data_IF_096332361518
#
_entry.id   IF_096332361518
#
_cell.length_a   1.000
_cell.length_b   1.000
_cell.length_c   1.000
_cell.angle_alpha   90.00
_cell.angle_beta   90.00
_cell.angle_gamma   90.00
#
_symmetry.space_group_name_H-M   'P 1'
#
loop_
_entity.id
_entity.type
_entity.pdbx_description
1 polymer ?
#
# COMPACT_ATOMS: atom_id res chain seq x y z
N UNK A 1 14.76 -10.50 4.72
CA UNK A 1 14.89 -9.94 5.54
C UNK A 1 15.15 -8.25 4.61
N UNK A 2 14.21 -7.57 4.17
CA UNK A 2 13.83 -6.39 3.40
C UNK A 2 15.08 -5.14 4.48
N UNK A 3 15.20 -5.13 5.69
CA UNK A 3 15.82 -3.94 5.96
C UNK A 3 16.53 -4.59 7.12
N UNK A 4 17.78 -4.09 7.70
CA UNK A 4 18.71 -4.65 8.99
C UNK A 4 20.63 -4.11 8.24
N UNK A 5 21.02 -4.66 8.54
CA UNK A 5 22.27 -4.03 8.51
C UNK A 5 22.96 -4.93 7.44
N UNK A 6 22.39 -6.28 6.95
CA UNK A 6 22.44 -6.85 6.04
C UNK A 6 21.35 -7.60 5.20
N UNK A 7 20.75 -7.11 4.25
CA UNK A 7 19.58 -7.84 4.04
C UNK A 7 19.72 -9.27 3.20
N UNK A 8 18.70 -9.67 2.79
CA UNK A 8 18.68 -11.28 1.99
C UNK A 8 17.72 -12.05 2.93
N UNK A 9 18.10 -13.51 2.40
CA UNK A 9 17.69 -15.16 2.81
C UNK A 9 18.87 -15.06 4.10
N UNK A 10 17.62 -15.53 5.46
CA UNK A 10 18.69 -16.35 6.08
C UNK A 10 17.97 -17.39 6.44
N UNK A 11 19.04 -18.72 6.91
CA UNK A 11 18.34 -19.97 7.17
C UNK A 11 18.24 -19.62 8.59
N UNK A 12 18.52 -19.45 9.34
CA UNK A 12 18.57 -19.42 10.73
C UNK A 12 17.97 -17.92 11.31
N UNK A 13 17.23 -17.99 12.17
CA UNK A 13 17.08 -17.01 13.68
C UNK A 13 18.14 -16.07 13.73
N UNK A 14 19.48 -16.54 14.74
CA UNK A 14 20.29 -16.26 14.77
C UNK A 14 21.24 -15.77 14.18
N UNK A 15 21.12 -15.81 12.46
CA UNK A 15 21.54 -14.64 11.77
C UNK A 15 20.70 -13.83 11.33
N UNK A 16 19.63 -13.87 11.29
CA UNK A 16 19.01 -12.41 11.13
C UNK A 16 18.93 -11.58 11.88
N UNK A 17 18.44 -12.29 13.63
CA UNK A 17 18.65 -11.34 14.90
C UNK A 17 19.94 -10.74 15.03
N UNK A 18 21.06 -10.46 14.49
CA UNK A 18 22.43 -10.41 14.24
C UNK A 18 22.09 -9.08 13.53
N UNK A 19 21.36 -9.44 12.31
CA UNK A 19 21.02 -8.10 11.68
C UNK A 19 19.96 -7.01 11.84
N UNK A 20 19.02 -7.41 12.71
CA UNK A 20 17.87 -6.45 13.09
C UNK A 20 18.44 -5.70 14.81
N UNK A 21 19.01 -6.77 15.33
CA UNK A 21 19.42 -5.92 16.77
C UNK A 21 19.99 -5.27 16.84
N UNK A 22 19.49 -3.79 17.42
CA UNK A 22 19.38 -2.54 17.76
C UNK A 22 19.76 -1.94 16.33
N UNK A 23 19.25 -2.25 15.38
CA UNK A 23 18.89 -1.17 13.82
C UNK A 23 17.59 -1.29 14.01
N UNK A 24 16.69 0.25 13.73
CA UNK A 24 16.12 1.48 14.02
C UNK A 24 15.15 0.76 12.42
N UNK A 25 13.89 0.21 13.12
CA UNK A 25 13.03 0.04 11.90
C UNK A 25 13.18 -1.21 10.73
N UNK A 26 14.19 -2.60 11.33
CA UNK A 26 14.39 -3.34 10.52
C UNK A 26 13.17 -3.76 10.35
N UNK A 27 12.78 -4.53 8.69
CA UNK A 27 12.12 -5.32 7.93
C UNK A 27 12.28 -6.46 7.96
N UNK A 28 11.71 -7.99 8.26
CA UNK A 28 12.19 -9.03 8.36
C UNK A 28 10.45 -9.88 8.68
N UNK A 29 10.61 -10.92 7.76
CA UNK A 29 9.72 -12.10 8.17
C UNK A 29 10.27 -13.56 7.51
N UNK A 30 9.85 -14.33 8.39
CA UNK A 30 10.21 -15.79 8.21
C UNK A 30 9.13 -16.62 7.37
N UNK A 31 9.75 -17.54 6.38
CA UNK A 31 8.79 -18.07 5.38
C UNK A 31 9.32 -19.62 5.63
N UNK A 32 7.96 -20.39 5.53
CA UNK A 32 7.91 -21.92 5.06
C UNK A 32 9.01 -22.42 4.16
N UNK A 33 9.07 -21.40 3.00
CA UNK A 33 9.95 -21.83 1.67
C UNK A 33 10.75 -20.86 1.18
N UNK A 34 12.22 -21.74 0.32
CA UNK A 34 12.81 -20.60 0.04
C UNK A 34 12.21 -19.57 -0.72
N UNK A 35 10.82 -20.08 -1.65
CA UNK A 35 10.16 -19.30 -2.89
C UNK A 35 9.79 -18.27 -2.33
N UNK A 36 8.77 -18.42 -1.34
CA UNK A 36 8.05 -17.40 -0.19
C UNK A 36 9.29 -16.19 0.22
N UNK A 37 10.64 -16.78 0.78
CA UNK A 37 11.36 -15.63 1.03
C UNK A 37 12.06 -15.09 0.07
N UNK A 38 12.27 -15.48 -1.05
CA UNK A 38 12.59 -14.74 -2.51
C UNK A 38 11.42 -13.83 -2.86
N UNK A 39 10.51 -14.52 -3.01
CA UNK A 39 9.03 -13.31 -3.64
C UNK A 39 9.45 -12.17 -2.23
N UNK A 40 9.72 -12.27 -1.11
CA UNK A 40 9.41 -11.48 0.09
C UNK A 40 10.73 -10.57 -0.49
N UNK A 41 11.77 -10.82 -0.93
CA UNK A 41 13.22 -9.75 -1.17
C UNK A 41 12.84 -9.12 -2.69
N UNK A 42 12.06 -10.00 -3.64
CA UNK A 42 11.49 -9.21 -5.02
C UNK A 42 10.25 -8.05 -5.16
N UNK A 43 9.98 -8.26 -3.90
CA UNK A 43 9.00 -6.95 -3.79
C UNK A 43 9.18 -5.93 -3.40
N UNK A 44 10.92 -5.68 -3.53
CA UNK A 44 11.44 -4.34 -3.36
C UNK A 44 12.00 -3.95 -4.93
N UNK A 45 12.23 -4.82 -6.13
CA UNK A 45 12.23 -4.21 -7.14
C UNK A 45 11.67 -3.38 -7.69
N UNK A 46 12.25 -1.89 -7.95
CA UNK A 46 11.40 -0.84 -7.95
C UNK A 46 11.10 -1.17 -9.42
N UNK A 47 9.99 -1.42 -9.94
CA UNK A 47 9.19 -2.07 -10.88
C UNK A 47 8.99 -0.46 -11.40
N UNK A 48 9.72 -0.15 -12.45
CA UNK A 48 9.49 0.95 -13.54
C UNK A 48 8.32 0.85 -13.65
N UNK A 49 7.39 2.10 -13.26
CA UNK A 49 5.72 1.62 -13.46
C UNK A 49 5.78 2.40 -14.70
N UNK A 50 6.21 2.53 -15.79
CA UNK A 50 6.43 2.98 -17.14
C UNK A 50 7.23 1.63 -17.79
N UNK A 51 7.30 0.57 -17.68
CA UNK A 51 7.46 -0.61 -18.56
C UNK A 51 6.41 -1.27 -19.17
N UNK A 52 6.21 -0.88 -20.70
CA UNK A 52 5.30 -0.98 -21.43
C UNK A 52 4.84 -2.38 -21.74
N UNK A 53 5.81 -3.10 -21.44
CA UNK A 53 5.70 -4.58 -21.40
C UNK A 53 4.61 -5.08 -20.08
N UNK A 54 4.43 -4.21 -18.91
CA UNK A 54 3.62 -4.47 -17.78
C UNK A 54 2.30 -4.46 -18.10
N UNK A 55 1.43 -4.91 -18.15
CA UNK A 55 0.42 -5.52 -18.26
C UNK A 55 -0.37 -5.46 -17.11
N UNK A 56 -0.15 -5.29 -15.96
CA UNK A 56 -0.85 -4.58 -14.27
C UNK A 56 -1.42 -3.22 -14.69
N UNK A 57 -2.58 -3.32 -13.81
CA UNK A 57 -2.99 -1.77 -13.94
C UNK A 57 -2.54 -1.51 -12.06
N UNK A 58 -1.82 -0.51 -12.02
CA UNK A 58 -1.16 0.35 -10.68
C UNK A 58 -2.22 1.49 -10.41
N UNK A 59 -2.64 1.48 -9.22
CA UNK A 59 -3.64 1.92 -8.93
C UNK A 59 -3.00 2.94 -7.51
N UNK A 60 -2.28 4.48 -7.70
CA UNK A 60 -2.13 5.28 -6.67
C UNK A 60 -3.05 5.33 -5.85
N UNK A 61 -2.59 5.35 -4.41
CA UNK A 61 -3.58 5.55 -3.31
C UNK A 61 -2.78 6.25 -2.57
N UNK A 62 -3.38 8.04 -2.40
CA UNK A 62 -3.08 8.54 -1.25
C UNK A 62 -4.18 9.33 -0.32
N UNK A 63 -4.21 9.60 1.12
CA UNK A 63 -4.80 10.20 1.74
C UNK A 63 -4.36 11.86 2.23
N UNK A 64 -5.62 12.44 2.32
CA UNK A 64 -5.34 14.13 3.31
C UNK A 64 -6.46 14.03 3.64
N UNK A 65 -5.68 15.11 5.37
CA UNK A 65 -6.85 14.90 6.31
C UNK A 65 -6.44 16.68 6.52
N UNK A 66 -7.99 17.46 6.48
CA UNK A 66 -7.49 18.83 7.45
C UNK A 66 -9.01 18.98 8.24
N UNK A 67 -8.87 19.85 9.49
CA UNK A 67 -10.10 20.25 10.33
C UNK A 67 -10.93 19.22 10.62
N UNK A 68 -10.68 18.09 10.57
CA UNK A 68 -12.27 16.97 11.19
C UNK A 68 -12.11 16.35 10.13
N UNK A 69 -11.41 16.35 8.38
CA UNK A 69 -11.97 15.56 7.64
C UNK A 69 -11.20 14.85 6.83
N UNK A 70 -11.25 13.97 6.54
CA UNK A 70 -10.12 13.18 5.43
C UNK A 70 -10.46 12.87 3.98
N UNK A 71 -10.09 12.88 3.49
CA UNK A 71 -10.25 12.38 1.98
C UNK A 71 -9.01 11.34 1.63
N UNK A 72 -9.33 10.86 0.16
CA UNK A 72 -8.76 10.28 -0.70
C UNK A 72 -8.55 10.53 -1.91
N UNK A 73 -7.50 9.94 -2.53
CA UNK A 73 -7.13 10.36 -3.82
C UNK A 73 -6.70 8.51 -4.58
N UNK A 74 -6.89 8.46 -5.87
CA UNK A 74 -6.56 7.43 -6.53
C UNK A 74 -5.94 7.91 -8.05
N UNK A 75 -5.37 6.93 -8.71
CA UNK A 75 -4.85 7.44 -10.04
C UNK A 75 -4.54 6.06 -10.38
N UNK A 76 -5.04 5.76 -11.27
CA UNK A 76 -5.31 4.48 -12.22
C UNK A 76 -3.84 4.53 -13.91
N UNK A 77 -2.91 4.05 -13.98
CA UNK A 77 -2.37 3.45 -14.50
C UNK A 77 -2.41 2.20 -15.29
N UNK A 78 -2.48 2.29 -16.30
CA UNK A 78 -2.16 0.78 -17.93
C UNK A 78 -1.45 1.07 -18.79
N UNK A 79 -0.15 0.09 -18.65
CA UNK A 79 1.48 0.46 -19.84
C UNK A 79 1.59 1.21 -19.65
N UNK A 80 1.64 2.25 -18.37
CA UNK A 80 2.70 3.27 -18.09
C UNK A 80 1.80 4.95 -18.67
N UNK A 81 0.47 4.49 -18.98
CA UNK A 81 -0.32 5.71 -19.21
C UNK A 81 -1.52 5.85 -18.27
N UNK A 82 -2.04 6.84 -17.83
CA UNK A 82 -3.36 7.16 -16.97
C UNK A 82 -4.56 6.73 -17.87
N UNK A 83 -5.03 6.33 -16.84
CA UNK A 83 -6.58 5.73 -17.49
C UNK A 83 -7.37 6.49 -16.51
N UNK A 84 -7.70 6.64 -15.59
CA UNK A 84 -8.66 7.54 -14.79
C UNK A 84 -8.17 7.99 -13.35
N UNK A 85 -8.58 8.53 -13.06
CA UNK A 85 -8.46 9.51 -11.65
C UNK A 85 -9.79 9.49 -10.91
N UNK A 86 -9.64 9.09 -9.24
CA UNK A 86 -11.32 9.32 -8.34
C UNK A 86 -10.50 9.86 -7.99
N UNK A 87 -11.56 10.84 -6.84
CA UNK A 87 -10.94 11.35 -5.45
C UNK A 87 -12.45 11.43 -4.05
N UNK A 88 -12.31 11.75 -3.24
CA UNK A 88 -13.38 12.10 -2.37
C UNK A 88 -13.07 12.00 -0.84
N UNK A 89 -14.35 12.48 -0.25
CA UNK A 89 -14.21 13.14 1.29
C UNK A 89 -14.42 11.58 1.69
N UNK A 90 -14.01 11.65 2.76
CA UNK A 90 -14.14 10.42 4.16
C UNK A 90 -15.56 11.12 4.49
N UNK A 91 -16.34 10.20 5.25
CA UNK A 91 -18.06 10.25 6.18
C UNK A 91 -17.50 9.70 7.27
N UNK A 92 -16.70 9.17 7.74
CA UNK A 92 -16.71 8.44 9.07
C UNK A 92 -16.32 9.45 10.24
N UNK A 93 -16.74 9.47 11.15
CA UNK A 93 -16.28 10.84 12.51
C UNK A 93 -15.11 9.20 13.14
N UNK A 94 -14.97 8.27 13.34
CA UNK A 94 -13.95 7.25 14.00
C UNK A 94 -12.83 7.22 13.11
N UNK A 95 -12.83 7.89 12.06
CA UNK A 95 -11.65 7.77 11.19
C UNK A 95 -10.60 9.13 11.45
N UNK A 96 -11.33 10.18 12.20
CA UNK A 96 -10.59 11.33 12.78
C UNK A 96 -9.47 10.85 13.06
N UNK A 97 -9.40 9.88 14.21
CA UNK A 97 -7.83 9.78 15.61
C UNK A 97 -6.93 9.38 13.93
N UNK A 98 -7.10 8.90 12.66
CA UNK A 98 -6.38 8.19 11.67
C UNK A 98 -5.90 9.18 10.81
N UNK A 99 -6.20 10.72 10.54
CA UNK A 99 -5.95 11.52 9.85
C UNK A 99 -6.01 11.29 8.28
N UNK A 100 -4.63 11.11 7.65
CA UNK A 100 -4.43 11.16 6.43
C UNK A 100 -4.29 9.35 6.09
N UNK A 101 -4.07 8.51 7.34
CA UNK A 101 -4.17 6.90 6.58
C UNK A 101 -5.32 6.50 6.90
N UNK A 102 -6.63 6.86 6.96
CA UNK A 102 -7.62 6.99 6.88
C UNK A 102 -8.32 7.31 5.22
N UNK A 103 -7.98 8.23 4.86
CA UNK A 103 -7.85 8.28 3.39
C UNK A 103 -6.89 7.21 2.75
N UNK A 104 -5.60 7.23 3.26
CA UNK A 104 -5.26 5.55 2.19
C UNK A 104 -5.63 4.42 2.63
N UNK A 105 -6.60 4.06 3.39
CA UNK A 105 -7.34 2.96 3.73
C UNK A 105 -8.86 3.16 2.70
N UNK A 106 -9.22 4.29 2.77
CA UNK A 106 -10.63 4.10 2.47
C UNK A 106 -10.37 4.12 0.63
N UNK A 107 -8.86 4.47 -0.22
CA UNK A 107 -8.11 5.08 -0.94
C UNK A 107 -7.91 3.25 -1.98
N UNK A 108 -7.89 2.25 -0.67
CA UNK A 108 -7.29 0.79 -1.33
C UNK A 108 -8.47 0.64 -1.29
N UNK A 109 -9.77 0.77 -0.19
CA UNK A 109 -11.06 -0.33 -0.37
C UNK A 109 -11.72 0.37 -1.82
N UNK A 110 -12.08 1.44 -2.29
CA UNK A 110 -12.04 2.22 -3.06
C UNK A 110 -11.51 1.03 -5.17
N UNK A 111 -9.94 1.20 -4.89
CA UNK A 111 -8.57 0.51 -6.06
C UNK A 111 -9.97 -0.82 -5.99
N UNK A 112 -9.60 -1.59 -4.49
CA UNK A 112 -10.12 -3.21 -4.61
C UNK A 112 -11.70 -2.97 -5.23
N UNK A 113 -12.66 -2.54 -5.07
CA UNK A 113 -13.94 -2.21 -5.74
C UNK A 113 -13.46 -1.94 -7.52
N UNK A 114 -12.56 -1.10 -7.79
CA UNK A 114 -12.34 -1.01 -9.26
C UNK A 114 -12.00 -1.93 -9.43
N UNK A 115 -10.94 -3.00 -9.08
CA UNK A 115 -10.51 -4.67 -9.46
C UNK A 115 -11.69 -5.41 -9.54
N UNK A 116 -12.13 -5.76 -8.84
CA UNK A 116 -13.34 -6.37 -9.04
C UNK A 116 -14.54 -6.40 -9.61
N UNK A 117 -14.53 -4.40 -9.78
CA UNK A 117 -15.89 -4.68 -11.09
C UNK A 117 -15.11 -4.36 -12.45
N UNK A 118 -13.68 -4.08 -12.89
CA UNK A 118 -13.47 -4.35 -13.77
C UNK A 118 -13.12 -5.92 -14.19
N UNK A 119 -13.18 -7.06 -13.19
CA UNK A 119 -12.61 -8.33 -13.02
C UNK A 119 -10.73 -8.36 -13.47
N UNK A 120 -10.22 -7.31 -13.23
CA UNK A 120 -8.69 -7.18 -13.58
C UNK A 120 -7.73 -7.69 -11.99
N UNK A 121 -6.95 -7.69 -12.68
CA UNK A 121 -5.80 -8.17 -11.14
C UNK A 121 -4.81 -6.28 -11.11
N UNK A 122 -4.90 -5.70 -9.58
CA UNK A 122 -5.02 -4.31 -9.79
C UNK A 122 -3.02 -4.71 -8.48
N UNK A 123 -2.24 -3.72 -8.54
CA UNK A 123 -1.26 -3.23 -8.08
C UNK A 123 -1.70 -1.82 -7.22
N UNK A 124 -1.65 -2.32 -5.83
CA UNK A 124 -2.34 -0.89 -5.19
C UNK A 124 -1.22 -0.09 -4.81
N UNK A 125 -0.31 1.07 -5.32
CA UNK A 125 0.41 1.34 -4.84
C UNK A 125 0.41 2.94 -3.63
N UNK A 126 1.28 2.58 -2.89
CA UNK A 126 0.60 3.04 -1.56
C UNK A 126 2.28 3.46 -0.78
N UNK A 127 2.38 4.51 0.58
CA UNK A 127 3.45 5.07 1.03
C UNK A 127 3.45 4.84 2.24
N UNK A 128 2.51 4.52 2.85
CA UNK A 128 2.64 3.87 4.08
C UNK A 128 2.25 2.00 4.13
N UNK A 129 3.23 1.24 5.20
CA UNK A 129 3.16 -0.09 5.20
C UNK A 129 2.23 -0.92 5.64
N UNK A 130 1.33 0.15 6.73
CA UNK A 130 0.85 -0.56 7.06
C UNK A 130 -0.46 -1.21 6.19
N UNK A 131 -0.43 -0.05 4.87
CA UNK A 131 -1.97 -0.56 4.45
C UNK A 131 -2.31 -1.81 3.70
N UNK A 132 -0.56 -2.42 3.63
CA UNK A 132 -0.69 -3.71 2.93
C UNK A 132 -0.67 -4.73 4.33
N UNK A 133 0.13 -4.37 5.43
CA UNK A 133 0.40 -5.65 6.71
C UNK A 133 -1.03 -5.89 7.06
N UNK A 134 -1.92 -4.88 7.17
CA UNK A 134 -3.39 -4.86 7.84
C UNK A 134 -4.25 -6.06 7.18
N UNK A 135 -4.42 -5.48 5.60
CA UNK A 135 -5.23 -6.19 4.66
C UNK A 135 -4.63 -7.54 4.79
N UNK A 136 -3.03 -8.02 4.43
CA UNK A 136 -2.31 -9.38 4.47
C UNK A 136 -2.04 -10.30 5.96
N UNK A 137 -3.27 -9.07 7.12
CA UNK A 137 -3.40 -10.18 8.36
C UNK A 137 -1.81 -10.42 8.76
N UNK A 138 -1.19 -9.57 8.58
CA UNK A 138 0.38 -9.18 8.93
C UNK A 138 0.77 -8.59 10.59
N UNK A 139 -0.54 -7.81 10.20
CA UNK A 139 -0.07 -6.74 11.44
C UNK A 139 -1.02 -6.48 12.37
N UNK A 140 -1.36 -6.76 13.44
CA UNK A 140 -2.41 -6.55 14.66
C UNK A 140 -3.26 -5.10 14.49
N UNK A 141 -4.67 -5.87 14.02
CA UNK A 141 -5.68 -4.80 13.82
C UNK A 141 -6.22 -4.49 14.95
N UNK A 142 -6.39 -3.19 16.09
CA UNK A 142 -6.24 -2.90 17.22
C UNK A 142 -7.37 -1.82 16.92
N UNK A 143 -7.82 -1.12 15.89
CA UNK A 143 -8.82 -0.12 15.90
C UNK A 143 -10.06 -0.59 15.25
N UNK A 144 -11.63 -0.13 14.80
CA UNK A 144 -12.12 -0.56 14.46
C UNK A 144 -12.14 -0.51 13.08
N UNK A 145 -11.82 0.74 12.56
CA UNK A 145 -11.05 0.99 11.33
C UNK A 145 -10.45 0.09 10.82
N UNK A 146 -9.12 -0.55 11.22
CA UNK A 146 -8.04 -1.31 10.77
C UNK A 146 -9.32 -2.63 11.28
N UNK A 147 -9.22 -3.41 11.55
CA UNK A 147 -10.14 -4.18 11.62
C UNK A 147 -11.31 -4.76 10.51
N UNK A 148 -12.17 -3.20 10.56
CA UNK A 148 -12.80 -3.37 9.27
C UNK A 148 -12.55 -3.53 8.18
N UNK A 149 -11.42 -3.07 7.53
CA UNK A 149 -10.33 -2.93 6.71
C UNK A 149 -10.01 -3.84 6.24
N UNK A 150 -9.12 -4.26 7.26
CA UNK A 150 -8.88 -5.74 6.80
C UNK A 150 -10.06 -7.25 6.68
N UNK A 151 -10.96 -7.09 7.11
CA UNK A 151 -12.08 -7.92 7.10
C UNK A 151 -12.60 -7.55 5.72
N UNK A 152 -12.61 -6.51 5.33
CA UNK A 152 -12.98 -5.74 4.09
C UNK A 152 -12.35 -6.48 2.74
N UNK A 153 -11.27 -6.38 2.68
CA UNK A 153 -9.87 -6.61 2.07
C UNK A 153 -9.94 -7.97 1.62
N UNK A 154 -9.88 -9.15 2.24
CA UNK A 154 -10.35 -10.09 2.47
C UNK A 154 -10.68 -11.06 0.81
N UNK A 155 -12.02 -10.84 0.36
CA UNK A 155 -12.54 -11.42 -0.63
C UNK A 155 -11.85 -10.66 -1.95
N UNK A 156 -10.73 -9.61 -1.74
CA UNK A 156 -9.80 -9.23 -3.40
C UNK A 156 -8.65 -9.61 -3.12
N UNK A 157 -7.81 -10.52 -2.18
CA UNK A 157 -6.76 -10.34 -2.07
C UNK A 157 -6.08 -11.23 -3.31
N UNK A 158 -7.01 -11.89 -3.72
CA UNK A 158 -6.49 -12.36 -4.97
C UNK A 158 -6.34 -11.44 -6.25
N UNK A 159 -7.43 -10.41 -6.76
CA UNK A 159 -7.47 -9.73 -7.08
C UNK A 159 -6.50 -8.42 -7.22
N UNK A 160 -6.04 -8.49 -5.54
CA UNK A 160 -5.04 -7.10 -5.43
C UNK A 160 -3.84 -7.60 -4.89
N UNK A 161 -2.59 -6.63 -5.33
CA UNK A 161 -1.69 -7.24 -4.37
C UNK A 161 -1.07 -5.58 -4.25
N UNK A 162 -0.29 -5.76 -3.49
CA UNK A 162 0.40 -4.57 -2.74
C UNK A 162 1.72 -3.84 -3.13
N UNK A 163 1.94 -2.28 -3.52
CA UNK A 163 3.53 -2.01 -3.46
C UNK A 163 3.56 -0.58 -2.95
N UNK A 164 5.03 -0.77 -1.77
CA UNK A 164 4.99 0.31 -1.42
C UNK A 164 6.06 1.34 -2.09
N UNK A 165 5.53 2.53 -1.90
CA UNK A 165 6.28 3.57 -2.91
C UNK A 165 6.81 4.62 -1.87
N UNK A 166 7.89 5.64 -2.03
CA UNK A 166 8.94 6.17 -1.26
C UNK A 166 7.38 7.71 -1.54
N UNK A 167 6.63 8.08 -0.66
CA UNK A 167 5.99 9.61 -0.11
C UNK A 167 6.87 10.41 -0.94
N UNK A 168 6.52 11.70 -1.33
CA UNK A 168 7.05 12.57 -1.60
C UNK A 168 8.52 12.34 -2.30
N UNK A 169 8.50 11.40 -3.42
CA UNK A 169 10.34 11.78 -3.77
C UNK A 169 10.07 11.52 -5.25
N UNK A 170 9.29 12.16 -5.98
CA UNK A 170 9.23 12.28 -7.42
C UNK A 170 8.50 11.52 -8.36
N UNK A 171 7.83 10.39 -7.50
CA UNK A 171 6.77 8.97 -8.27
C UNK A 171 5.27 9.77 -8.67
N UNK A 172 5.34 10.34 -10.15
CA UNK A 172 4.26 10.89 -10.56
C UNK A 172 2.55 10.54 -10.12
N UNK A 173 2.76 8.88 -10.25
CA UNK A 173 1.19 8.49 -9.50
C UNK A 173 0.93 8.88 -8.13
N UNK A 174 2.06 8.51 -7.31
CA UNK A 174 1.32 9.24 -6.00
C UNK A 174 1.08 10.33 -5.67
N UNK A 175 2.25 11.73 -6.69
CA UNK A 175 2.15 12.86 -6.29
C UNK A 175 0.81 13.15 -7.27
N UNK A 176 0.23 12.60 -7.93
CA UNK A 176 -1.27 13.10 -8.43
C UNK A 176 -2.37 12.25 -7.34
N UNK A 177 -2.23 11.44 -6.76
CA UNK A 177 -3.39 10.84 -6.15
C UNK A 177 -3.17 11.79 -4.55
N UNK A 178 -1.72 12.51 -3.89
CA UNK A 178 -1.90 13.51 -2.94
C UNK A 178 -2.53 14.37 -3.25
N UNK A 179 -2.36 14.73 -4.35
CA UNK A 179 -3.13 16.47 -5.10
C UNK A 179 -4.32 16.16 -5.12
N UNK A 180 -4.86 15.01 -6.00
CA UNK A 180 -6.31 14.44 -5.84
C UNK A 180 -7.01 14.50 -4.91
N UNK A 181 -6.11 14.21 -3.23
CA UNK A 181 -6.50 13.95 -2.44
C UNK A 181 -6.99 15.33 -1.39
N UNK A 182 -6.20 16.45 -1.53
CA UNK A 182 -6.31 17.82 -1.73
C UNK A 182 -7.04 18.05 -2.20
N UNK A 183 -7.83 18.14 -3.40
CA UNK A 183 -8.37 18.67 -4.17
C UNK A 183 -9.86 18.02 -3.12
N UNK A 184 -10.00 17.30 -3.07
CA UNK A 184 -10.95 16.53 -2.20
C UNK A 184 -11.49 17.30 -1.31
N UNK A 185 -10.50 18.12 -0.73
CA UNK A 185 -10.56 19.06 0.87
C UNK A 185 -10.42 20.27 0.09
N UNK A 186 -10.66 20.36 -1.27
CA UNK A 186 -10.79 22.23 -1.52
C UNK A 186 -8.82 23.05 -1.13
N UNK A 187 -7.89 22.17 -1.13
CA UNK A 187 -6.95 22.31 -1.29
C UNK A 187 -5.99 22.48 -2.61
#
# INVERSE_FOLDING_TARGET
MKKGYKTGIFDTWAQCQKQTQGFKGALFKSFATLEEAKNYLNDDEAVNIMEKDDDRYYIYVDGSYINGQYSWGMAIYHQGKLIDTFNGIGKSKDASELHNVAGEIEGAMEAAKWAAANGDKVVICHDYIGLSEWALGRWKTNKELTKHYADFMKPYLDLVSFKKVAGHTGVEGNELADKLAKQALGL
#
